data_IF_058224944476
#
_entry.id   IF_058224944476
#
_cell.length_a   1.000
_cell.length_b   1.000
_cell.length_c   1.000
_cell.angle_alpha   90.00
_cell.angle_beta   90.00
_cell.angle_gamma   90.00
#
_symmetry.space_group_name_H-M   'P 1'
#
loop_
_entity.id
_entity.type
_entity.pdbx_description
1 polymer ?
#
# COMPACT_ATOMS: atom_id res chain seq x y z
N UNK A 1 -2.13 5.91 -4.63
CA UNK A 1 -0.73 6.00 -4.87
C UNK A 1 -0.19 4.64 -4.56
N UNK A 2 -0.08 4.90 -3.44
CA UNK A 2 0.93 3.64 -2.63
C UNK A 2 1.01 2.39 -2.89
N UNK A 3 -0.11 1.36 -3.82
CA UNK A 3 -0.19 0.15 -4.58
C UNK A 3 0.66 0.40 -5.97
N UNK A 4 -0.04 1.46 -6.32
CA UNK A 4 0.59 1.70 -7.98
C UNK A 4 1.99 1.74 -7.98
N UNK A 5 2.73 2.60 -7.01
CA UNK A 5 4.00 2.69 -6.68
C UNK A 5 4.79 1.31 -6.09
N UNK A 6 4.31 0.59 -5.34
CA UNK A 6 4.88 -0.77 -5.22
C UNK A 6 5.20 -1.48 -6.14
N UNK A 7 4.44 -1.74 -7.18
CA UNK A 7 4.04 -2.44 -8.69
C UNK A 7 5.57 -1.76 -9.93
N UNK A 8 5.38 -0.58 -9.74
CA UNK A 8 6.36 0.36 -10.71
C UNK A 8 7.28 -0.19 -10.14
N UNK A 9 7.79 0.09 -8.28
CA UNK A 9 9.40 0.05 -8.40
C UNK A 9 9.47 -1.83 -7.94
N UNK A 10 8.89 -2.49 -8.27
CA UNK A 10 8.65 -4.41 -8.41
C UNK A 10 9.14 -4.48 -6.73
N UNK A 11 8.82 -4.01 -6.14
CA UNK A 11 8.79 -4.21 -4.65
C UNK A 11 8.38 -5.49 -4.27
N UNK A 12 7.09 -5.33 -4.80
CA UNK A 12 5.69 -6.61 -4.63
C UNK A 12 6.34 -8.05 -5.57
N UNK A 13 6.42 -9.12 -5.12
CA UNK A 13 7.17 -9.89 -6.18
C UNK A 13 5.53 -10.53 -6.97
N UNK A 14 5.45 -10.26 -8.19
CA UNK A 14 4.24 -10.61 -8.96
C UNK A 14 4.24 -12.14 -9.44
N UNK A 15 5.19 -12.65 -9.19
CA UNK A 15 5.96 -13.99 -9.91
C UNK A 15 6.59 -14.78 -8.44
N UNK A 16 5.46 -14.93 -7.42
CA UNK A 16 5.94 -16.23 -6.67
C UNK A 16 5.63 -17.53 -7.29
N UNK A 17 6.76 -18.20 -7.60
CA UNK A 17 6.71 -19.54 -7.68
C UNK A 17 6.02 -20.24 -6.60
N UNK A 18 4.34 -20.82 -7.55
CA UNK A 18 3.47 -21.01 -6.27
C UNK A 18 2.90 -20.43 -5.15
N UNK A 19 1.56 -19.78 -5.41
CA UNK A 19 0.94 -18.64 -4.39
C UNK A 19 1.31 -17.65 -4.84
N UNK A 20 1.69 -16.89 -5.91
CA UNK A 20 1.38 -15.50 -5.98
C UNK A 20 0.35 -14.44 -5.71
N UNK A 21 1.25 -13.09 -5.38
CA UNK A 21 0.66 -11.99 -4.55
C UNK A 21 -0.58 -11.79 -5.39
N UNK A 22 -1.80 -11.46 -4.86
CA UNK A 22 -3.16 -10.92 -5.56
C UNK A 22 -3.53 -9.96 -4.91
N UNK A 23 -3.54 -8.68 -5.69
CA UNK A 23 -4.23 -7.53 -5.25
C UNK A 23 -5.54 -7.66 -4.72
N UNK A 24 -6.08 -8.40 -5.58
CA UNK A 24 -7.58 -7.97 -5.40
C UNK A 24 -7.94 -9.33 -4.17
N UNK A 25 -7.42 -10.13 -4.10
CA UNK A 25 -7.23 -10.77 -2.51
C UNK A 25 -7.17 -9.90 -1.11
N UNK A 26 -5.78 -9.23 -1.66
CA UNK A 26 -5.20 -7.88 -0.44
C UNK A 26 -6.23 -6.94 -0.34
N UNK A 27 -7.02 -6.77 -1.33
CA UNK A 27 -8.56 -5.26 -1.19
C UNK A 27 -9.45 -5.71 -0.40
N UNK A 28 -9.72 -7.41 -0.84
CA UNK A 28 -10.76 -7.79 0.15
C UNK A 28 -10.81 -8.17 1.95
N UNK A 29 -9.41 -8.24 1.72
CA UNK A 29 -8.93 -8.25 3.61
C UNK A 29 -8.85 -6.79 4.20
N UNK A 30 -8.28 -5.88 2.94
CA UNK A 30 -8.13 -4.30 3.54
C UNK A 30 -9.86 -4.15 4.04
N UNK A 31 -10.57 -4.54 3.55
CA UNK A 31 -12.19 -3.93 3.47
C UNK A 31 -12.48 -4.26 5.29
N UNK A 32 -11.71 -5.11 5.65
CA UNK A 32 -11.84 -5.90 6.65
C UNK A 32 -11.54 -5.18 7.74
N UNK A 33 -10.17 -4.58 7.76
CA UNK A 33 -9.00 -3.94 8.73
C UNK A 33 -8.72 -2.54 8.49
N UNK A 34 -9.27 -2.01 7.68
CA UNK A 34 -8.73 -0.29 7.02
C UNK A 34 -9.44 -0.02 8.12
N UNK A 35 -10.75 0.47 8.67
CA UNK A 35 -10.84 1.30 9.52
C UNK A 35 -10.58 1.32 10.82
N UNK A 36 -9.89 0.04 11.23
CA UNK A 36 -9.24 0.05 12.50
C UNK A 36 -7.92 1.23 12.39
N UNK A 37 -7.80 1.91 13.69
CA UNK A 37 -6.36 2.55 13.73
C UNK A 37 -5.10 1.10 13.83
N UNK A 38 -3.96 1.55 12.96
CA UNK A 38 -2.37 0.71 13.55
C UNK A 38 -1.77 1.47 13.76
N UNK A 39 -1.41 1.61 15.01
CA UNK A 39 -0.53 1.50 16.29
C UNK A 39 0.50 1.02 15.98
N UNK A 40 1.36 2.10 16.18
CA UNK A 40 3.04 1.81 16.66
C UNK A 40 3.55 0.50 17.05
N UNK A 41 2.40 0.12 18.43
CA UNK A 41 2.53 -1.21 19.10
C UNK A 41 1.85 -2.27 18.64
N UNK A 42 1.33 -1.90 17.42
CA UNK A 42 0.34 -3.41 16.43
C UNK A 42 1.60 -3.48 15.50
N UNK A 43 2.60 -2.76 15.03
CA UNK A 43 3.30 -2.74 14.11
C UNK A 43 4.68 -3.69 14.84
N UNK A 44 5.08 -3.11 16.20
CA UNK A 44 6.41 -3.40 16.81
C UNK A 44 5.82 -5.36 17.11
N UNK A 45 4.38 -4.86 17.77
CA UNK A 45 4.09 -6.87 18.19
C UNK A 45 4.38 -8.03 16.64
N UNK A 46 3.95 -7.17 15.49
CA UNK A 46 3.85 -7.82 14.42
C UNK A 46 4.92 -8.41 13.40
N UNK A 47 6.06 -6.62 13.71
CA UNK A 47 6.61 -7.10 12.90
C UNK A 47 8.48 -6.70 13.60
N UNK A 48 8.79 -6.46 15.18
CA UNK A 48 9.39 -6.41 15.75
C UNK A 48 9.46 -5.00 16.10
N UNK A 49 10.76 -4.34 16.89
CA UNK A 49 11.07 -3.08 17.18
C UNK A 49 12.19 -3.15 15.94
N UNK A 50 11.87 -1.78 14.82
CA UNK A 50 12.97 -1.33 13.72
C UNK A 50 13.88 -1.16 14.11
N UNK A 51 15.14 -1.83 13.88
CA UNK A 51 16.47 -1.56 14.06
C UNK A 51 16.68 -0.42 12.58
N UNK A 52 17.08 0.67 12.44
CA UNK A 52 17.03 1.85 11.96
C UNK A 52 18.64 1.12 11.02
N UNK A 53 19.45 0.32 11.46
CA UNK A 53 20.65 -0.05 11.28
C UNK A 53 20.54 -1.34 10.43
N UNK A 54 19.30 -1.87 10.76
CA UNK A 54 18.66 -3.43 10.27
C UNK A 54 19.12 -3.39 8.36
N UNK A 55 18.94 -1.69 7.74
CA UNK A 55 19.10 -2.50 6.29
C UNK A 55 20.78 -2.44 6.04
N UNK A 56 21.44 -1.95 6.55
CA UNK A 56 22.75 -2.14 6.81
C UNK A 56 23.44 -3.17 7.30
N UNK A 57 23.17 -4.27 8.03
CA UNK A 57 23.52 -5.37 8.35
C UNK A 57 22.74 -6.47 7.64
N UNK A 58 21.84 -6.45 6.31
CA UNK A 58 21.03 -7.09 5.71
C UNK A 58 19.70 -7.37 5.60
N UNK A 59 19.00 -6.85 6.99
CA UNK A 59 18.39 -7.16 7.61
C UNK A 59 16.96 -6.26 6.69
N UNK A 60 15.52 -6.24 6.68
CA UNK A 60 14.31 -5.66 5.81
C UNK A 60 13.50 -5.20 7.08
N UNK A 61 13.62 -3.70 6.97
CA UNK A 61 12.82 -2.45 8.11
C UNK A 61 11.34 -2.32 7.25
N UNK A 62 10.25 -2.07 7.71
CA UNK A 62 9.35 -1.17 7.55
C UNK A 62 9.83 -0.09 6.85
N UNK A 63 10.64 0.84 7.40
CA UNK A 63 11.08 2.06 6.47
C UNK A 63 11.66 1.52 5.69
N UNK A 64 12.73 0.54 5.37
CA UNK A 64 13.30 -0.10 3.96
C UNK A 64 12.57 -0.39 2.76
N UNK A 65 11.04 -1.41 3.18
CA UNK A 65 10.01 -1.41 2.07
C UNK A 65 9.91 -0.16 1.77
N UNK A 66 9.60 1.22 3.02
CA UNK A 66 8.67 2.06 2.50
C UNK A 66 9.21 3.16 1.07
N UNK A 67 11.03 3.12 1.80
CA UNK A 67 11.74 3.47 0.63
C UNK A 67 12.04 2.80 -0.35
N UNK A 68 12.35 1.58 -0.63
CA UNK A 68 11.94 0.66 -2.36
C UNK A 68 10.20 1.28 -2.86
N UNK A 69 9.98 1.35 -2.30
CA UNK A 69 8.10 2.17 -2.65
C UNK A 69 8.07 3.32 -3.11
N UNK A 70 8.40 4.16 -2.57
CA UNK A 70 8.59 5.34 -2.84
C UNK A 70 9.67 6.10 -3.62
N UNK A 71 10.95 5.50 -3.90
CA UNK A 71 11.87 5.30 -4.65
C UNK A 71 12.86 6.31 -4.47
N UNK A 72 12.59 6.95 -2.80
CA UNK A 72 12.92 8.15 -2.21
C UNK A 72 13.65 7.55 -0.69
N UNK A 73 14.67 8.37 -0.44
CA UNK A 73 15.16 8.13 0.71
C UNK A 73 13.96 8.84 2.10
N UNK A 74 13.65 8.39 3.07
CA UNK A 74 12.53 9.39 4.03
C UNK A 74 13.59 11.29 4.32
N UNK A 75 15.02 11.12 3.81
CA UNK A 75 15.78 12.48 3.73
C UNK A 75 15.12 12.99 3.47
N UNK A 76 14.83 12.31 2.22
CA UNK A 76 14.46 13.42 0.79
C UNK A 76 13.27 14.19 0.72
N UNK A 77 13.11 15.74 0.90
CA UNK A 77 12.40 16.68 0.86
C UNK A 77 11.21 16.65 -0.25
N UNK A 78 11.76 16.12 -1.80
CA UNK A 78 11.12 16.35 -2.87
C UNK A 78 10.49 15.25 -3.63
N UNK A 79 9.40 14.47 -3.75
CA UNK A 79 8.81 13.28 -3.89
C UNK A 79 9.48 13.21 -5.68
N UNK A 80 9.43 11.70 -5.79
CA UNK A 80 9.80 11.53 -7.03
C UNK A 80 9.16 11.31 -7.96
N UNK A 81 9.27 11.43 -9.43
CA UNK A 81 8.35 11.75 -10.66
C UNK A 81 7.36 10.49 -10.46
N UNK A 82 8.06 9.55 -10.09
CA UNK A 82 7.23 8.16 -10.16
C UNK A 82 6.13 8.50 -8.81
N UNK A 83 6.79 9.05 -7.49
CA UNK A 83 5.41 9.27 -6.92
C UNK A 83 4.12 10.30 -7.09
N UNK A 84 4.85 11.47 -7.97
CA UNK A 84 4.18 12.48 -8.18
C UNK A 84 3.09 11.60 -9.62
N UNK A 85 3.25 10.61 -9.97
CA UNK A 85 2.67 10.30 -11.48
C UNK A 85 1.81 9.31 -10.63
N UNK A 86 2.37 8.71 -9.96
CA UNK A 86 1.08 7.48 -8.88
C UNK A 86 0.11 8.60 -7.84
N UNK A 87 0.66 9.39 -7.34
CA UNK A 87 -0.31 10.67 -6.85
C UNK A 87 -1.46 11.09 -7.92
N UNK A 88 -1.33 11.62 -9.53
CA UNK A 88 -2.03 12.20 -10.41
C UNK A 88 -3.17 11.07 -10.67
N UNK A 89 -2.39 9.88 -10.96
CA UNK A 89 -3.32 8.73 -11.14
C UNK A 89 -4.20 8.20 -10.43
N UNK A 90 -3.69 8.20 -8.93
CA UNK A 90 -5.00 8.18 -7.76
C UNK A 90 -5.81 8.87 -7.78
N UNK A 91 -6.11 10.60 -8.47
CA UNK A 91 -6.57 11.49 -8.23
C UNK A 91 -7.98 10.93 -9.72
N UNK A 92 -7.28 10.64 -10.95
CA UNK A 92 -7.82 10.52 -11.59
C UNK A 92 -8.54 9.11 -11.66
N UNK A 93 -8.32 8.35 -10.64
CA UNK A 93 -9.51 6.69 -10.59
C UNK A 93 -10.30 7.53 -9.93
N UNK A 94 -10.15 8.59 -8.95
CA UNK A 94 -10.97 8.95 -7.83
C UNK A 94 -12.18 10.10 -8.69
N UNK A 95 -11.74 10.35 -9.96
CA UNK A 95 -12.69 11.45 -11.11
C UNK A 95 -13.19 9.96 -11.60
N UNK A 96 -13.01 8.93 -11.86
CA UNK A 96 -13.91 7.86 -12.44
C UNK A 96 -13.05 7.13 -13.67
N UNK A 97 -11.90 7.50 -13.50
CA UNK A 97 -10.90 6.46 -14.29
C UNK A 97 -10.26 5.19 -14.20
N UNK A 98 -11.55 4.26 -14.11
CA UNK A 98 -11.00 2.98 -13.54
C UNK A 98 -9.97 2.07 -14.08
N UNK A 99 -9.58 2.53 -15.31
CA UNK A 99 -8.53 1.46 -15.91
C UNK A 99 -7.24 2.30 -15.49
N UNK A 100 -6.94 3.06 -14.40
CA UNK A 100 -5.75 3.45 -13.60
C UNK A 100 -4.70 2.06 -12.73
N UNK A 101 -6.27 1.52 -11.91
CA UNK A 101 -5.80 0.59 -11.02
C UNK A 101 -5.55 -0.81 -11.64
N UNK A 102 -5.69 -1.36 -12.78
CA UNK A 102 -5.74 -2.49 -13.13
C UNK A 102 -4.65 -3.41 -12.42
N UNK A 103 -3.38 -2.65 -12.38
CA UNK A 103 -2.13 -3.98 -11.87
C UNK A 103 -2.47 -3.95 -10.98
N UNK A 104 -3.31 -3.37 -9.98
CA UNK A 104 -3.08 -2.87 -8.66
C UNK A 104 -4.43 -3.34 -8.11
N UNK A 105 -5.31 -4.85 -8.74
CA UNK A 105 -6.17 -5.66 -8.01
C UNK A 105 -7.69 -5.22 -9.20
N UNK A 106 -7.49 -3.97 -10.02
CA UNK A 106 -8.61 -3.54 -10.86
C UNK A 106 -9.64 -2.95 -10.19
N UNK A 107 -10.38 -2.44 -11.38
CA UNK A 107 -11.24 -1.61 -10.16
C UNK A 107 -12.47 -1.73 -9.52
N UNK A 108 -13.01 -3.58 -10.30
CA UNK A 108 -14.16 -4.12 -9.00
C UNK A 108 -13.97 -4.44 -7.58
N UNK A 109 -12.60 -4.62 -7.38
CA UNK A 109 -11.54 -5.09 -6.22
C UNK A 109 -12.04 -3.01 -5.17
N UNK A 110 -11.32 -2.66 -6.29
CA UNK A 110 -11.14 -0.99 -5.45
C UNK A 110 -12.89 -0.45 -5.10
N UNK A 111 -13.56 -0.70 -6.22
CA UNK A 111 -15.34 -0.28 -6.01
C UNK A 111 -15.81 -0.75 -4.86
N UNK A 112 -15.38 -2.33 -4.71
CA UNK A 112 -15.66 -3.20 -3.23
C UNK A 112 -15.20 -2.79 -1.95
N UNK A 113 -13.85 -2.36 -1.89
CA UNK A 113 -13.29 -1.72 -0.45
C UNK A 113 -14.04 -0.31 -0.94
N UNK A 114 -14.56 0.42 -1.29
CA UNK A 114 -15.07 1.85 -1.23
C UNK A 114 -16.28 1.68 -0.84
N UNK A 115 -17.19 1.04 -1.04
CA UNK A 115 -18.78 0.32 -0.76
C UNK A 115 -18.54 -0.29 0.74
N UNK A 116 -17.63 -0.90 0.91
CA UNK A 116 -17.52 -1.47 2.68
C UNK A 116 -17.04 -0.68 3.88
N UNK A 117 -16.28 0.25 2.72
CA UNK A 117 -15.73 1.52 3.45
C UNK A 117 -17.12 2.69 4.06
N UNK A 118 -17.96 2.58 2.79
CA UNK A 118 -18.88 3.49 2.98
C UNK A 118 -19.93 2.99 4.03
N UNK A 119 -19.97 1.64 3.80
CA UNK A 119 -21.02 0.92 4.89
C UNK A 119 -20.37 0.85 6.15
N UNK A 120 -19.02 0.92 6.69
CA UNK A 120 -18.30 0.86 7.91
C UNK A 120 -18.44 2.61 7.90
N UNK A 121 -18.09 3.68 7.36
CA UNK A 121 -18.44 4.98 7.86
C UNK A 121 -19.53 4.86 8.56
N UNK A 122 -20.60 4.27 8.97
CA UNK A 122 -22.20 4.29 9.42
C UNK A 122 -21.84 3.57 10.50
N UNK A 123 -20.41 3.48 11.04
CA UNK A 123 -20.48 2.69 12.26
C UNK A 123 -19.71 3.27 12.71
N UNK A 124 -20.11 3.87 14.16
CA UNK A 124 -19.81 4.61 15.04
C UNK A 124 -18.54 4.57 15.83
N UNK A 125 -17.11 4.52 15.28
CA UNK A 125 -16.05 4.46 16.30
C UNK A 125 -16.03 5.76 16.71
N UNK A 126 -16.25 6.72 18.06
CA UNK A 126 -16.46 7.46 18.60
C UNK A 126 -17.72 8.15 18.45
#
# INVERSE_FOLDING_TARGET
>A
AFCLLAVRNGVIPLVAKEGGWSWSECLLVAGRFVCYAFEKSDAQERWGSENVFAPMMGGRSLRHTAQLVYGNSAEEQEASDDAQNAQAEAQAWAEGRKSIVARVGGATAWDELVKTLAEKKECPLF
#
